data_IF_861052257708
#
_entry.id   IF_861052257708
#
_cell.length_a   1.000
_cell.length_b   1.000
_cell.length_c   1.000
_cell.angle_alpha   90.00
_cell.angle_beta   90.00
_cell.angle_gamma   90.00
#
_symmetry.space_group_name_H-M   'P 1'
#
loop_
_entity.id
_entity.type
_entity.pdbx_description
1 polymer ?
#
# COMPACT_ATOMS: atom_id res chain seq x y z
N UNK A 1 22.78 32.71 -41.65
CA UNK A 1 24.07 32.85 -40.96
C UNK A 1 24.76 31.09 -40.97
N UNK A 2 25.67 31.79 -41.64
CA UNK A 2 26.92 30.78 -42.03
C UNK A 2 27.94 29.65 -40.54
N UNK A 3 28.10 28.70 -41.14
CA UNK A 3 28.28 27.74 -40.50
C UNK A 3 30.29 27.96 -40.58
N UNK A 4 30.69 27.33 -39.26
CA UNK A 4 32.05 26.64 -38.90
C UNK A 4 33.42 27.23 -38.65
N UNK A 5 33.86 26.63 -37.59
CA UNK A 5 34.99 26.23 -37.42
C UNK A 5 36.15 27.82 -36.88
N UNK A 6 37.16 27.10 -35.90
CA UNK A 6 38.07 27.08 -35.77
C UNK A 6 38.66 26.28 -34.52
N UNK A 7 40.04 25.68 -34.67
CA UNK A 7 40.17 25.34 -34.03
C UNK A 7 41.67 25.61 -32.94
N UNK A 8 41.46 24.56 -31.84
CA UNK A 8 42.41 25.36 -30.94
C UNK A 8 43.31 24.64 -30.20
N UNK A 9 44.58 23.93 -31.09
CA UNK A 9 45.74 22.93 -30.00
C UNK A 9 46.00 23.45 -29.03
N UNK A 10 46.25 23.13 -28.05
CA UNK A 10 47.34 23.31 -27.00
C UNK A 10 47.57 21.79 -26.36
N UNK A 11 48.94 21.71 -26.45
CA UNK A 11 49.49 19.98 -26.25
C UNK A 11 50.00 20.75 -24.56
N UNK A 12 50.95 19.28 -24.22
CA UNK A 12 51.75 19.55 -23.05
C UNK A 12 51.38 19.45 -21.43
N UNK A 13 51.14 18.02 -21.12
CA UNK A 13 52.35 17.54 -20.31
C UNK A 13 52.11 18.26 -18.78
N UNK A 14 51.56 17.43 -17.62
CA UNK A 14 52.44 17.34 -16.17
C UNK A 14 52.17 16.12 -16.06
N UNK A 15 52.97 15.34 -15.54
CA UNK A 15 53.24 13.86 -14.62
C UNK A 15 52.92 14.04 -13.70
N UNK A 16 52.07 13.22 -13.17
CA UNK A 16 51.75 13.18 -11.20
C UNK A 16 51.86 11.75 -10.76
N UNK A 17 52.76 11.46 -10.59
CA UNK A 17 53.77 10.30 -9.70
C UNK A 17 52.63 9.40 -8.86
N UNK A 18 53.01 8.80 -9.45
CA UNK A 18 52.23 6.98 -8.48
C UNK A 18 52.54 7.49 -7.08
N UNK A 19 51.42 7.65 -6.15
CA UNK A 19 51.35 7.33 -4.67
C UNK A 19 50.94 5.39 -4.98
N UNK A 20 51.49 4.53 -4.39
CA UNK A 20 50.86 3.98 -4.32
C UNK A 20 50.14 3.83 -2.86
N UNK A 21 48.73 3.71 -3.29
CA UNK A 21 47.27 3.60 -2.10
C UNK A 21 47.52 2.08 -1.39
N UNK A 22 47.84 1.91 -0.13
CA UNK A 22 47.73 0.07 -0.13
C UNK A 22 46.43 0.08 -0.32
N UNK A 23 46.21 -1.20 -0.63
CA UNK A 23 44.71 -1.95 -0.70
C UNK A 23 44.42 -2.31 0.49
N UNK A 24 43.87 -1.69 1.53
CA UNK A 24 43.00 -2.65 2.35
C UNK A 24 42.10 -3.13 1.81
N UNK A 25 42.35 -4.00 2.53
CA UNK A 25 41.22 -5.25 2.67
C UNK A 25 39.99 -5.17 2.09
N UNK A 26 39.29 -5.02 1.15
CA UNK A 26 37.85 -5.24 0.72
C UNK A 26 37.26 -6.38 1.34
N UNK A 27 37.21 -6.31 2.77
CA UNK A 27 36.04 -7.48 3.74
C UNK A 27 34.97 -7.12 3.06
N UNK A 28 34.52 -8.03 1.83
CA UNK A 28 33.13 -8.52 1.32
C UNK A 28 31.77 -8.87 2.55
N UNK A 29 31.64 -7.11 2.91
CA UNK A 29 30.23 -6.75 3.14
C UNK A 29 29.62 -8.11 2.29
N UNK A 30 29.48 -9.14 2.82
CA UNK A 30 28.81 -10.46 2.01
C UNK A 30 26.70 -10.09 1.99
N UNK A 31 26.89 -8.84 1.53
CA UNK A 31 25.48 -8.40 1.17
C UNK A 31 24.53 -9.44 1.04
N UNK A 32 23.95 -9.55 1.79
CA UNK A 32 23.13 -10.80 2.64
C UNK A 32 22.09 -9.97 1.61
N UNK A 33 21.55 -10.69 0.29
CA UNK A 33 20.52 -10.49 -0.49
C UNK A 33 19.45 -10.85 0.83
N UNK A 34 18.45 -9.71 0.96
CA UNK A 34 17.69 -9.72 1.65
C UNK A 34 16.51 -10.43 1.18
N UNK A 35 16.23 -11.85 0.87
CA UNK A 35 15.14 -12.25 0.46
C UNK A 35 14.14 -11.29 0.41
N UNK A 36 13.67 -10.89 -0.38
CA UNK A 36 12.20 -10.40 -0.29
C UNK A 36 10.89 -10.81 -0.26
N UNK A 37 10.85 -11.44 1.02
CA UNK A 37 9.26 -12.78 1.29
C UNK A 37 8.68 -11.68 1.01
N UNK A 38 7.79 -11.79 -0.08
CA UNK A 38 6.62 -11.65 -0.61
C UNK A 38 5.34 -11.51 0.39
N UNK A 39 5.22 -9.81 0.98
CA UNK A 39 4.55 -9.54 2.45
C UNK A 39 3.03 -10.25 2.26
N UNK A 40 2.31 -11.04 3.52
CA UNK A 40 1.31 -11.25 3.17
C UNK A 40 -0.14 -10.82 2.57
N UNK A 41 -0.41 -10.56 1.90
CA UNK A 41 -1.51 -9.81 1.73
C UNK A 41 -2.96 -10.85 2.08
N UNK A 42 -4.12 -10.10 2.74
CA UNK A 42 -5.06 -10.51 3.21
C UNK A 42 -6.11 -9.80 2.74
N UNK A 43 -7.56 -10.49 2.88
CA UNK A 43 -8.79 -9.72 2.50
C UNK A 43 -9.44 -9.20 3.20
N UNK A 44 -10.13 -7.94 2.91
CA UNK A 44 -11.15 -7.11 4.19
C UNK A 44 -12.00 -7.02 3.56
N UNK A 45 -13.47 -6.84 4.21
CA UNK A 45 -14.44 -6.19 4.20
C UNK A 45 -14.44 -4.91 4.79
N UNK A 46 -14.33 -3.84 3.97
CA UNK A 46 -14.42 -2.75 4.51
C UNK A 46 -16.17 -2.41 4.77
N UNK A 47 -16.62 -1.45 5.28
CA UNK A 47 -17.76 -1.01 5.85
C UNK A 47 -18.08 -0.06 7.00
N UNK A 48 -17.83 1.10 5.57
CA UNK A 48 -17.51 2.56 5.87
C UNK A 48 -19.63 3.37 6.08
N UNK A 49 -19.93 3.33 7.64
CA UNK A 49 -21.08 3.79 7.56
C UNK A 49 -21.25 5.40 7.64
N UNK A 50 -22.43 6.01 7.36
CA UNK A 50 -22.56 7.52 7.53
C UNK A 50 -24.37 7.64 7.53
N UNK A 51 -25.07 9.04 7.75
CA UNK A 51 -26.36 9.18 8.38
C UNK A 51 -27.00 9.46 6.88
N UNK A 52 -28.32 9.34 6.78
CA UNK A 52 -28.97 10.09 5.95
C UNK A 52 -28.66 10.83 5.30
N UNK A 53 -28.39 12.71 6.12
CA UNK A 53 -28.02 13.68 6.26
C UNK A 53 -26.27 13.98 5.62
N UNK A 54 -25.52 12.76 5.89
CA UNK A 54 -24.26 12.75 5.31
C UNK A 54 -24.18 12.29 3.98
N UNK A 55 -25.11 11.79 3.43
CA UNK A 55 -25.10 10.77 2.26
C UNK A 55 -24.29 11.58 1.08
N UNK A 56 -24.44 12.93 0.64
CA UNK A 56 -24.50 13.15 -0.60
C UNK A 56 -23.10 13.73 -0.68
N UNK A 57 -22.89 14.26 1.20
CA UNK A 57 -21.00 14.39 1.39
C UNK A 57 -20.53 13.70 1.47
N UNK A 58 -20.67 12.59 1.94
CA UNK A 58 -20.18 11.64 1.94
C UNK A 58 -19.54 10.79 0.36
N UNK A 59 -20.10 10.81 -0.77
CA UNK A 59 -20.17 10.54 -2.38
C UNK A 59 -19.74 11.38 -2.80
N UNK A 60 -19.33 12.64 -2.24
CA UNK A 60 -18.83 13.85 -2.85
C UNK A 60 -17.35 13.73 -2.76
N UNK A 61 -17.01 13.47 -1.08
CA UNK A 61 -15.81 13.23 -0.10
C UNK A 61 -15.34 12.05 -1.10
N UNK A 62 -15.92 11.02 -0.65
CA UNK A 62 -15.24 9.86 -2.07
C UNK A 62 -15.57 9.83 -3.62
N UNK A 63 -15.86 10.67 -3.88
CA UNK A 63 -15.50 11.29 -5.52
C UNK A 63 -14.57 12.00 -5.74
N UNK A 64 -14.17 12.83 -4.62
CA UNK A 64 -12.76 14.01 -4.24
C UNK A 64 -11.62 12.87 -4.52
N UNK A 65 -11.66 11.97 -3.87
CA UNK A 65 -10.47 11.15 -3.85
C UNK A 65 -10.13 10.13 -5.00
N UNK A 66 -11.14 10.65 -6.57
CA UNK A 66 -10.66 10.08 -7.95
C UNK A 66 -12.06 9.24 -8.07
N UNK A 67 -12.68 9.70 -9.20
CA UNK A 67 -14.03 8.91 -9.99
C UNK A 67 -13.91 7.26 -9.37
N UNK A 68 -12.37 6.74 -9.45
CA UNK A 68 -12.22 4.78 -9.36
C UNK A 68 -12.05 4.63 -8.14
N UNK A 69 -12.78 5.60 -6.74
CA UNK A 69 -12.55 5.29 -5.98
C UNK A 69 -13.70 5.25 -5.25
N UNK A 70 -14.84 5.84 -5.98
CA UNK A 70 -16.30 5.50 -5.84
C UNK A 70 -16.73 4.31 -6.67
N UNK A 71 -16.16 3.83 -7.50
CA UNK A 71 -16.65 2.74 -7.75
C UNK A 71 -16.09 1.50 -7.04
N UNK A 72 -15.32 1.66 -6.55
CA UNK A 72 -14.78 0.32 -5.21
C UNK A 72 -15.95 0.37 -4.45
N UNK A 73 -16.53 1.00 -4.41
CA UNK A 73 -17.66 0.73 -3.03
C UNK A 73 -19.05 0.30 -4.03
N UNK A 74 -19.86 -0.86 -3.00
CA UNK A 74 -21.17 -1.04 -3.14
C UNK A 74 -21.84 -0.32 -2.42
N UNK A 75 -22.93 0.29 -2.80
CA UNK A 75 -23.21 1.33 -1.78
C UNK A 75 -25.11 0.92 -1.21
N UNK A 76 -25.65 0.82 -0.15
CA UNK A 76 -26.73 0.66 0.33
C UNK A 76 -27.35 1.42 0.32
N UNK A 77 -27.28 3.18 -0.26
CA UNK A 77 -27.88 3.69 0.22
C UNK A 77 -29.57 4.29 -0.31
N UNK A 78 -29.44 3.72 -1.67
CA UNK A 78 -30.68 3.25 -2.61
C UNK A 78 -31.47 2.36 -1.93
N UNK A 79 -31.78 0.76 -0.93
CA UNK A 79 -31.77 0.24 -0.30
C UNK A 79 -32.59 0.51 0.75
N UNK A 80 -32.18 2.23 1.74
CA UNK A 80 -31.81 2.80 2.94
C UNK A 80 -30.95 2.10 4.11
N UNK A 81 -29.80 1.59 3.58
CA UNK A 81 -28.78 1.52 4.49
C UNK A 81 -27.73 2.19 3.78
N UNK A 82 -26.89 3.31 4.93
CA UNK A 82 -26.35 4.65 4.90
C UNK A 82 -25.11 4.20 4.96
N UNK A 83 -24.54 3.45 4.30
CA UNK A 83 -23.29 2.39 4.10
C UNK A 83 -22.05 2.10 2.86
N UNK A 84 -21.46 2.35 2.89
CA UNK A 84 -20.38 1.70 1.85
C UNK A 84 -19.83 0.58 2.62
N UNK A 85 -19.80 -0.36 1.12
CA UNK A 85 -18.59 -1.51 1.38
C UNK A 85 -18.33 -1.49 0.25
N UNK A 86 -16.77 -2.64 0.82
CA UNK A 86 -15.41 -2.31 -0.31
C UNK A 86 -15.00 -3.57 0.05
N UNK A 87 -14.40 -4.84 -0.82
CA UNK A 87 -13.97 -5.83 -0.83
C UNK A 87 -12.40 -5.87 -0.74
N UNK A 88 -11.31 -5.47 -0.10
CA UNK A 88 -10.18 -4.94 -0.53
C UNK A 88 -9.25 -6.13 0.06
N UNK A 89 -7.83 -5.77 -0.82
CA UNK A 89 -6.57 -6.86 -0.24
C UNK A 89 -5.56 -5.95 0.44
N UNK A 90 -5.03 -5.94 1.43
CA UNK A 90 -4.27 -5.16 2.21
C UNK A 90 -3.52 -6.37 3.33
N UNK A 91 -2.24 -5.88 3.57
CA UNK A 91 -1.09 -5.88 4.56
C UNK A 91 -2.13 -6.28 5.73
N UNK A 92 -2.73 -5.37 6.22
CA UNK A 92 -3.35 -4.97 7.65
C UNK A 92 -4.53 -4.09 7.34
N UNK A 93 -5.27 -3.95 8.53
CA UNK A 93 -6.32 -3.31 9.11
C UNK A 93 -6.46 -1.45 8.42
N UNK A 94 -5.01 -1.04 8.17
CA UNK A 94 -4.47 0.20 8.18
C UNK A 94 -4.43 0.50 6.62
N UNK A 95 -3.81 -0.63 6.15
CA UNK A 95 -4.02 -0.36 4.60
C UNK A 95 -5.29 -0.81 3.67
N UNK A 96 -6.27 -1.55 4.62
CA UNK A 96 -7.63 -1.27 4.17
C UNK A 96 -8.40 -0.58 4.46
N UNK A 97 -8.27 0.16 5.12
CA UNK A 97 -8.71 1.53 5.36
C UNK A 97 -8.48 3.02 4.65
N UNK A 98 -7.17 2.93 3.90
CA UNK A 98 -6.51 3.55 3.45
C UNK A 98 -6.71 4.44 2.37
N UNK A 99 -7.77 3.80 1.94
CA UNK A 99 -8.72 4.93 0.46
C UNK A 99 -10.05 5.29 1.18
N UNK A 100 -10.43 5.27 2.24
CA UNK A 100 -11.41 5.85 3.03
C UNK A 100 -11.12 7.62 3.23
N UNK A 101 -11.65 8.71 2.99
CA UNK A 101 -11.60 9.70 3.44
C UNK A 101 -11.29 10.10 4.63
N UNK A 102 -10.39 11.28 5.33
CA UNK A 102 -10.19 11.53 6.78
C UNK A 102 -12.23 11.32 7.73
N UNK A 103 -12.87 12.11 7.28
CA UNK A 103 -14.18 12.16 8.14
C UNK A 103 -14.75 10.84 7.92
N UNK A 104 -14.44 9.90 7.19
CA UNK A 104 -15.24 8.51 7.36
C UNK A 104 -14.53 7.52 8.16
N UNK A 105 -13.16 7.98 8.49
CA UNK A 105 -12.59 7.06 8.57
C UNK A 105 -12.37 6.63 10.21
N UNK A 106 -12.85 7.42 10.76
CA UNK A 106 -13.45 7.47 12.67
C UNK A 106 -14.76 6.19 12.65
N UNK A 107 -15.53 6.14 11.55
CA UNK A 107 -16.79 5.25 11.88
C UNK A 107 -16.32 3.60 10.86
N UNK A 108 -15.21 3.98 10.17
CA UNK A 108 -15.46 2.92 8.86
C UNK A 108 -14.70 1.48 9.66
N UNK A 109 -14.82 0.16 9.47
CA UNK A 109 -14.36 -1.05 9.70
C UNK A 109 -14.08 -1.62 9.16
N UNK A 110 -12.50 -2.49 8.87
CA UNK A 110 -11.92 -3.24 8.32
C UNK A 110 -12.05 -4.50 9.30
N UNK A 111 -13.33 -5.31 8.37
CA UNK A 111 -12.98 -6.75 8.83
C UNK A 111 -12.11 -7.87 8.15
N UNK A 112 -11.20 -8.26 8.61
CA UNK A 112 -10.36 -9.09 7.82
C UNK A 112 -11.31 -10.84 8.00
N UNK A 113 -11.42 -11.17 6.55
CA UNK A 113 -11.89 -12.01 5.61
C UNK A 113 -11.12 -13.69 5.81
N UNK A 114 -11.55 -14.42 6.33
CA UNK A 114 -10.90 -15.61 6.06
C UNK A 114 -12.11 -16.86 5.41
N UNK A 115 -11.06 -17.90 4.84
CA UNK A 115 -11.99 -18.99 4.21
C UNK A 115 -11.63 -20.32 5.25
N UNK A 116 -12.43 -21.27 5.55
CA UNK A 116 -12.22 -22.17 6.30
C UNK A 116 -12.24 -23.70 5.53
N UNK A 117 -11.84 -24.64 6.00
CA UNK A 117 -11.77 -26.01 5.90
C UNK A 117 -13.25 -26.31 6.96
N UNK A 118 -13.25 -27.78 6.68
CA UNK A 118 -14.18 -28.01 8.20
C UNK A 118 -13.68 -28.67 9.00
N UNK A 119 -12.14 -28.95 8.91
CA UNK A 119 -11.40 -29.32 10.42
C UNK A 119 -11.18 -28.15 10.66
N UNK A 120 -10.73 -26.72 10.20
CA UNK A 120 -10.21 -25.48 10.78
C UNK A 120 -11.74 -25.02 10.99
N UNK A 121 -12.83 -25.34 11.12
CA UNK A 121 -14.26 -25.00 11.79
C UNK A 121 -14.23 -25.62 12.97
N UNK A 122 -14.11 -26.74 12.69
CA UNK A 122 -14.19 -27.62 13.91
C UNK A 122 -13.25 -27.44 15.38
N UNK A 123 -12.41 -27.14 14.73
CA UNK A 123 -10.76 -26.70 15.29
C UNK A 123 -11.00 -25.65 16.49
N UNK A 124 -11.45 -25.18 15.63
CA UNK A 124 -11.90 -23.01 15.98
C UNK A 124 -12.93 -23.19 17.28
N UNK A 125 -14.09 -23.88 16.74
CA UNK A 125 -15.32 -23.60 18.08
C UNK A 125 -14.93 -24.87 19.18
N UNK A 126 -14.22 -25.79 19.05
CA UNK A 126 -14.06 -26.76 20.00
C UNK A 126 -13.04 -26.18 21.07
N UNK A 127 -12.62 -24.89 20.82
CA UNK A 127 -11.16 -24.07 21.65
C UNK A 127 -12.06 -22.89 22.37
N UNK A 128 -13.26 -22.50 22.02
CA UNK A 128 -14.01 -21.71 22.47
C UNK A 128 -15.41 -22.20 23.45
N UNK A 129 -15.84 -23.36 23.44
CA UNK A 129 -16.62 -24.17 24.35
C UNK A 129 -15.87 -24.34 25.73
N UNK A 130 -14.51 -24.87 25.72
CA UNK A 130 -14.10 -24.61 26.81
C UNK A 130 -13.70 -23.45 27.76
N UNK A 131 -13.94 -22.17 27.22
CA UNK A 131 -13.95 -20.62 27.99
C UNK A 131 -15.69 -20.26 28.48
N UNK A 132 -16.98 -21.02 28.20
CA UNK A 132 -17.71 -20.73 29.26
C UNK A 132 -17.64 -21.56 30.50
#
# INVERSE_FOLDING_TARGET
MRRHLVSGLVAASLAVLVLGVAFAATGSSKSASKSTSKEAMYHYLVIAPHTPEECLKTLDEVSAEGAETLVKFSWGCKAGDHTGYAMVTAKDEVGALAFIPEAGRATAKAIKLNKFTMEEIKAFHASLEVKK
#
